data_IF_640620515044
#
_entry.id   IF_640620515044
#
_cell.length_a   1.000
_cell.length_b   1.000
_cell.length_c   1.000
_cell.angle_alpha   90.00
_cell.angle_beta   90.00
_cell.angle_gamma   90.00
#
_symmetry.space_group_name_H-M   'P 1'
#
loop_
_entity.id
_entity.type
_entity.pdbx_description
1 polymer ?
#
# COMPACT_ATOMS: atom_id res chain seq x y z
N UNK A 1 5.82 11.63 -0.65
CA UNK A 1 4.89 10.67 -0.84
C UNK A 1 5.14 9.59 -2.07
N UNK A 2 4.91 8.67 -2.39
CA UNK A 2 5.45 7.32 -3.02
C UNK A 2 4.08 7.63 -3.86
N UNK A 3 3.86 7.76 -5.73
CA UNK A 3 2.75 7.41 -6.34
C UNK A 3 2.89 8.25 -7.64
N UNK A 4 1.74 7.96 -8.57
CA UNK A 4 1.13 8.40 -9.98
C UNK A 4 1.27 10.40 -10.09
N UNK A 5 1.07 10.77 -8.61
CA UNK A 5 1.06 12.02 -8.62
C UNK A 5 1.76 12.95 -8.91
N UNK A 6 2.00 13.98 -9.57
CA UNK A 6 2.39 14.92 -9.31
C UNK A 6 3.43 15.78 -8.02
N UNK A 7 2.94 15.76 -7.10
CA UNK A 7 3.33 16.16 -5.79
C UNK A 7 4.10 14.90 -5.34
N UNK A 8 3.91 13.21 -6.07
CA UNK A 8 5.32 12.54 -5.63
C UNK A 8 6.36 12.45 -5.77
N UNK A 9 7.16 12.60 -4.78
CA UNK A 9 8.59 12.24 -5.21
C UNK A 9 9.43 11.13 -6.06
N UNK A 10 8.71 10.21 -6.26
CA UNK A 10 8.93 9.22 -6.98
C UNK A 10 7.96 8.82 -7.24
N UNK A 11 8.20 7.51 -8.33
CA UNK A 11 7.24 6.46 -9.18
C UNK A 11 7.33 5.38 -8.07
N UNK A 12 5.55 4.78 -7.75
CA UNK A 12 5.33 3.53 -7.27
C UNK A 12 5.63 2.15 -7.65
N UNK A 13 6.03 2.49 -9.21
CA UNK A 13 5.97 1.11 -10.19
C UNK A 13 7.67 0.96 -10.02
N UNK A 14 8.61 2.11 -9.90
CA UNK A 14 10.27 1.91 -9.31
C UNK A 14 10.09 0.12 -8.79
N UNK A 15 10.07 -0.69 -8.95
CA UNK A 15 9.92 -1.77 -7.64
C UNK A 15 11.44 -1.62 -7.35
N UNK A 16 12.82 -1.81 -8.44
CA UNK A 16 13.77 -1.85 -7.45
C UNK A 16 14.73 -1.03 -7.27
N UNK A 17 14.63 0.51 -6.94
CA UNK A 17 14.48 1.43 -5.90
C UNK A 17 14.10 1.12 -4.59
N UNK A 18 12.89 0.34 -4.60
CA UNK A 18 12.04 0.02 -3.17
C UNK A 18 12.72 -0.74 -2.61
N UNK A 19 13.16 -2.38 -3.30
CA UNK A 19 13.43 -3.11 -2.89
C UNK A 19 14.35 -2.70 -1.81
N UNK A 20 15.43 -2.19 -3.15
CA UNK A 20 16.64 -1.47 -1.99
C UNK A 20 16.50 -0.74 -0.72
N UNK A 21 15.54 0.59 -0.90
CA UNK A 21 15.17 0.85 0.09
C UNK A 21 14.82 0.33 1.34
N UNK A 22 13.97 -0.94 1.35
CA UNK A 22 13.51 -1.97 1.75
C UNK A 22 15.08 -2.56 2.35
N UNK A 23 15.26 -3.39 2.31
CA UNK A 23 16.62 -3.54 2.05
C UNK A 23 17.63 -2.90 3.24
N UNK A 24 18.07 -1.58 3.24
CA UNK A 24 18.73 -0.85 3.32
C UNK A 24 17.67 -0.44 5.18
N UNK A 25 16.95 -0.21 5.00
CA UNK A 25 15.91 -0.14 6.25
C UNK A 25 15.78 -1.06 6.85
N UNK A 26 16.05 -2.50 6.60
CA UNK A 26 15.80 -3.58 7.14
C UNK A 26 17.18 -3.40 8.27
N UNK A 27 18.45 -3.22 7.61
CA UNK A 27 19.53 -3.19 8.26
C UNK A 27 19.58 -2.01 9.03
N UNK A 28 19.03 -1.37 9.56
CA UNK A 28 18.58 -0.34 10.85
C UNK A 28 18.19 -0.70 11.88
N UNK A 29 17.61 -2.19 11.33
CA UNK A 29 17.03 -3.01 12.95
C UNK A 29 18.09 -2.99 14.09
N UNK A 30 17.72 -2.66 15.26
CA UNK A 30 16.00 -2.95 15.82
C UNK A 30 15.49 -1.50 15.63
N UNK A 31 14.20 -1.42 15.45
CA UNK A 31 13.15 -0.46 16.13
C UNK A 31 12.70 -0.85 17.11
N UNK A 32 12.50 0.89 17.86
CA UNK A 32 11.83 0.43 19.56
C UNK A 32 11.65 2.49 19.77
N UNK A 33 11.85 2.31 21.09
CA UNK A 33 11.45 3.77 21.71
C UNK A 33 12.60 4.83 20.84
N UNK A 34 11.87 5.75 20.15
CA UNK A 34 13.43 6.92 19.74
C UNK A 34 13.66 6.28 18.26
N UNK A 35 13.42 5.30 17.78
CA UNK A 35 13.92 4.71 16.57
C UNK A 35 12.74 4.22 15.97
N UNK A 36 11.49 4.80 15.18
CA UNK A 36 10.85 4.03 14.98
C UNK A 36 10.93 3.91 13.30
N UNK A 37 10.05 2.76 13.21
CA UNK A 37 10.39 2.17 11.87
C UNK A 37 9.69 2.87 10.83
N UNK A 38 10.06 3.20 9.69
CA UNK A 38 10.03 4.44 8.75
C UNK A 38 8.74 4.03 8.30
N UNK A 39 8.03 5.31 8.37
CA UNK A 39 6.89 4.95 7.41
C UNK A 39 6.45 6.04 6.36
N UNK A 40 6.07 5.57 5.41
CA UNK A 40 5.69 6.33 4.10
C UNK A 40 4.41 6.56 3.77
N UNK A 41 4.15 7.75 2.81
CA UNK A 41 2.77 8.43 2.59
C UNK A 41 2.97 7.63 1.00
N UNK A 42 1.88 6.41 0.65
CA UNK A 42 1.38 6.28 -0.86
C UNK A 42 0.43 6.48 -1.50
N UNK A 43 0.11 7.00 -2.36
CA UNK A 43 -0.59 7.22 -3.48
C UNK A 43 -1.04 6.02 -4.85
N UNK A 44 -2.10 5.62 -4.47
CA UNK A 44 -2.68 4.92 -5.50
C UNK A 44 -3.24 4.64 -6.23
N UNK A 45 -3.29 4.87 -7.59
CA UNK A 45 -4.59 4.88 -8.80
C UNK A 45 -4.92 3.68 -8.68
N UNK A 46 -6.30 4.02 -8.47
CA UNK A 46 -7.64 3.24 -8.33
C UNK A 46 -7.65 1.92 -9.80
N UNK A 47 -7.23 3.00 -10.78
CA UNK A 47 -7.31 2.31 -11.76
C UNK A 47 -6.63 1.07 -12.43
N UNK A 48 -7.09 -0.23 -12.37
CA UNK A 48 -6.17 -1.19 -12.35
C UNK A 48 -5.98 -1.81 -11.43
N UNK A 49 -6.38 -1.36 -9.52
CA UNK A 49 -6.14 -1.78 -8.62
C UNK A 49 -7.15 -3.35 -8.14
N UNK A 50 -6.70 -4.03 -7.96
CA UNK A 50 -7.37 -5.51 -7.49
C UNK A 50 -7.38 -4.93 -5.93
N UNK A 51 -8.60 -5.35 -5.29
CA UNK A 51 -8.96 -5.55 -3.72
C UNK A 51 -9.86 -6.92 -3.60
N UNK A 52 -8.35 -8.02 -3.03
CA UNK A 52 -9.24 -8.85 -2.71
C UNK A 52 -9.32 -8.51 -0.93
N UNK A 53 -10.18 -9.46 -0.38
CA UNK A 53 -10.67 -9.94 0.79
C UNK A 53 -9.55 -11.19 1.28
N UNK A 54 -8.62 -11.05 2.30
CA UNK A 54 -7.90 -12.14 2.34
C UNK A 54 -7.99 -13.32 3.93
N UNK A 55 -7.02 -14.12 4.32
CA UNK A 55 -7.72 -14.74 5.50
C UNK A 55 -8.79 -15.69 5.69
N UNK A 56 -8.98 -16.45 6.63
CA UNK A 56 -9.48 -17.73 6.94
C UNK A 56 -10.58 -16.99 7.15
N UNK A 57 -10.81 -15.48 7.84
CA UNK A 57 -11.90 -14.95 8.33
C UNK A 57 -12.24 -13.58 7.76
N UNK A 58 -11.72 -13.79 6.26
CA UNK A 58 -11.94 -12.65 5.64
C UNK A 58 -11.81 -11.08 6.43
N UNK A 59 -11.12 -10.98 7.09
CA UNK A 59 -10.99 -9.80 7.99
C UNK A 59 -9.86 -8.87 7.04
N UNK A 60 -8.81 -9.21 6.08
CA UNK A 60 -7.95 -8.17 5.68
C UNK A 60 -8.14 -8.23 4.16
N UNK A 61 -7.87 -6.83 4.04
CA UNK A 61 -7.87 -5.97 2.82
C UNK A 61 -6.70 -6.12 2.05
N UNK A 62 -6.45 -6.81 0.90
CA UNK A 62 -5.50 -6.84 0.03
C UNK A 62 -5.50 -6.44 -1.24
N UNK A 63 -4.29 -5.03 -1.49
CA UNK A 63 -5.07 -4.27 -2.72
C UNK A 63 -3.59 -4.59 -3.60
N UNK A 64 -3.59 -5.05 -5.06
CA UNK A 64 -2.51 -5.32 -5.54
C UNK A 64 -2.63 -4.19 -6.86
N UNK A 65 -1.62 -3.27 -7.01
CA UNK A 65 -1.69 -2.46 -8.39
C UNK A 65 -1.58 -3.34 -9.36
N UNK A 66 -1.35 -2.07 -10.60
CA UNK A 66 -0.86 -2.99 -11.81
C UNK A 66 0.84 -3.51 -12.29
N UNK A 67 1.42 -2.50 -11.57
CA UNK A 67 3.16 -2.90 -11.53
C UNK A 67 2.86 -4.17 -10.36
N UNK A 68 1.84 -4.62 -9.96
CA UNK A 68 2.85 -6.56 -8.86
C UNK A 68 2.93 -5.76 -7.44
N UNK A 69 3.28 -4.25 -7.18
CA UNK A 69 3.25 -4.43 -5.70
C UNK A 69 1.99 -4.25 -5.58
N UNK A 70 2.05 -5.41 -4.05
CA UNK A 70 1.12 -5.59 -3.40
C UNK A 70 0.96 -4.56 -1.89
N UNK A 71 0.16 -3.95 -1.99
CA UNK A 71 -0.46 -3.53 -0.79
C UNK A 71 -1.43 -4.03 0.45
N UNK A 72 -1.02 -4.25 1.11
CA UNK A 72 -1.90 -4.93 2.37
C UNK A 72 -2.13 -4.49 3.95
N UNK A 73 -3.37 -3.74 3.80
CA UNK A 73 -4.25 -3.03 5.25
C UNK A 73 -4.19 -4.14 6.14
N UNK A 74 -3.44 -3.89 7.44
CA UNK A 74 -3.70 -4.59 8.72
C UNK A 74 -3.99 -4.11 9.68
N UNK A 75 -4.76 -3.14 9.58
CA UNK A 75 -5.17 -2.13 10.63
C UNK A 75 -6.42 -2.66 11.82
N UNK A 76 -5.71 -2.70 12.66
CA UNK A 76 -6.41 -2.74 14.01
C UNK A 76 -8.62 -3.00 13.90
N UNK A 77 -9.31 -4.08 13.74
CA UNK A 77 -10.38 -4.11 13.39
C UNK A 77 -11.20 -4.02 12.08
N UNK A 78 -11.12 -4.67 11.23
CA UNK A 78 -11.25 -5.30 10.34
C UNK A 78 -11.82 -4.55 8.79
N UNK A 79 -10.91 -3.91 8.54
CA UNK A 79 -10.68 -2.74 8.04
C UNK A 79 -11.87 -3.56 6.23
N UNK A 80 -11.57 -4.70 6.15
CA UNK A 80 -11.87 -5.30 5.25
C UNK A 80 -13.56 -5.13 5.04
N UNK A 81 -14.27 -5.23 6.51
CA UNK A 81 -15.72 -5.21 6.54
C UNK A 81 -16.16 -3.80 6.24
N UNK A 82 -15.19 -2.85 6.81
CA UNK A 82 -16.21 -1.63 6.37
C UNK A 82 -15.59 -0.55 4.89
N UNK A 83 -14.06 -0.77 4.67
CA UNK A 83 -13.41 -0.09 3.30
C UNK A 83 -13.75 -1.09 2.64
N UNK A 84 -13.78 -2.40 1.93
CA UNK A 84 -14.01 -3.42 1.08
C UNK A 84 -15.04 -3.08 0.02
N UNK A 85 -16.19 -2.21 -0.07
CA UNK A 85 -17.34 -1.97 -0.56
C UNK A 85 -16.56 -0.58 -0.83
N UNK A 86 -16.41 0.33 -0.34
CA UNK A 86 -16.10 1.35 -0.63
C UNK A 86 -14.68 1.23 -1.38
N UNK A 87 -13.77 1.00 -1.37
CA UNK A 87 -12.49 0.70 -2.37
C UNK A 87 -12.71 -0.23 -3.47
N UNK A 88 -13.79 -1.21 -3.48
CA UNK A 88 -13.92 -2.06 -4.32
C UNK A 88 -15.13 -0.77 -5.27
N UNK A 89 -16.03 0.01 -4.96
CA UNK A 89 -16.75 0.77 -5.48
C UNK A 89 -15.93 2.03 -6.47
N UNK A 90 -14.75 2.40 -5.39
CA UNK A 90 -13.73 3.48 -6.36
C UNK A 90 -13.47 2.89 -7.75
N UNK A 91 -12.59 1.35 -7.29
CA UNK A 91 -12.07 0.84 -8.40
C UNK A 91 -12.71 0.59 -9.68
N UNK A 92 -14.08 0.37 -9.50
CA UNK A 92 -15.32 0.00 -10.82
C UNK A 92 -15.81 1.48 -10.86
N UNK A 93 -15.68 2.57 -10.00
CA UNK A 93 -15.79 3.92 -10.76
C UNK A 93 -14.40 4.24 -11.59
N UNK A 94 -13.39 4.16 -11.38
CA UNK A 94 -12.69 4.38 -11.97
C UNK A 94 -12.16 4.58 -13.26
N UNK A 95 -12.56 5.62 -14.09
CA UNK A 95 -12.21 6.01 -15.34
C UNK A 95 -11.36 7.01 -15.43
N UNK A 96 -10.71 6.63 -16.95
CA UNK A 96 -9.36 7.44 -16.97
C UNK A 96 -9.25 8.92 -17.05
N UNK A 97 -10.51 9.47 -16.88
CA UNK A 97 -11.32 11.06 -16.85
C UNK A 97 -11.08 11.60 -15.30
N UNK A 98 -11.55 10.88 -14.24
CA UNK A 98 -11.53 11.86 -13.22
C UNK A 98 -10.43 11.07 -11.85
N UNK A 99 -9.35 11.33 -12.05
CA UNK A 99 -8.49 11.11 -10.99
C UNK A 99 -8.54 11.41 -9.60
N UNK A 100 -8.94 10.81 -7.99
CA UNK A 100 -8.56 10.90 -7.26
C UNK A 100 -7.70 9.44 -6.92
N UNK A 101 -6.25 9.53 -6.51
CA UNK A 101 -5.88 8.88 -6.02
C UNK A 101 -5.90 8.48 -4.44
N UNK A 102 -6.22 7.12 -4.11
CA UNK A 102 -6.12 6.54 -2.57
C UNK A 102 -4.73 6.89 -2.22
N UNK A 103 -4.36 8.07 -0.91
CA UNK A 103 -3.64 8.29 -0.38
C UNK A 103 -3.59 7.54 1.14
N UNK A 104 -2.25 6.26 1.41
CA UNK A 104 -2.09 5.89 2.39
C UNK A 104 -0.83 6.49 2.96
N UNK A 105 -0.24 6.44 4.58
CA UNK A 105 0.34 5.57 5.30
C UNK A 105 0.88 4.53 5.15
N UNK A 106 1.93 3.95 5.30
CA UNK A 106 2.21 2.58 4.84
C UNK A 106 3.54 2.24 5.31
N UNK A 107 4.20 1.24 5.98
CA UNK A 107 5.21 0.31 6.23
C UNK A 107 5.90 -0.52 5.56
N UNK A 108 6.72 -0.15 4.66
CA UNK A 108 7.68 -1.26 3.27
C UNK A 108 7.88 -2.36 4.19
N UNK A 109 7.88 -3.41 3.44
CA UNK A 109 8.55 -4.46 4.51
C UNK A 109 8.77 -5.44 2.94
N UNK A 110 10.19 -6.28 2.81
CA UNK A 110 10.36 -7.43 1.48
C UNK A 110 9.53 -8.63 2.69
N UNK A 111 8.73 -9.60 1.48
CA UNK A 111 8.32 -10.48 1.45
C UNK A 111 8.97 -11.61 1.53
N UNK A 112 9.31 -12.78 1.51
CA UNK A 112 9.79 -14.06 0.54
C UNK A 112 8.99 -15.01 0.99
N UNK A 113 8.49 -15.22 -0.30
CA UNK A 113 7.13 -16.57 -0.53
C UNK A 113 7.67 -17.42 -0.93
N UNK A 114 7.84 -18.67 -1.27
CA UNK A 114 7.90 -19.91 -1.66
C UNK A 114 9.44 -19.31 -3.34
N UNK A 115 10.39 -18.87 -2.03
CA UNK A 115 11.32 -18.16 -3.19
C UNK A 115 11.23 -17.02 -3.78
N UNK A 116 10.18 -16.34 -4.28
CA UNK A 116 10.23 -14.81 -4.32
C UNK A 116 9.91 -13.78 -3.13
N UNK A 117 11.10 -12.88 -3.25
CA UNK A 117 10.91 -11.43 -2.64
C UNK A 117 10.68 -10.41 -3.11
N UNK A 118 9.12 -10.11 -2.27
CA UNK A 118 8.71 -9.06 -3.48
C UNK A 118 8.71 -7.72 -2.56
N UNK A 119 8.55 -6.44 -2.60
CA UNK A 119 7.87 -5.44 -1.70
C UNK A 119 6.65 -5.18 -1.13
N UNK A 120 6.39 -5.10 0.02
CA UNK A 120 4.97 -5.31 -0.03
C UNK A 120 4.66 -3.95 1.39
N UNK A 121 3.78 -3.48 1.05
CA UNK A 121 3.54 -2.33 1.59
C UNK A 121 1.55 -2.65 3.03
N UNK A 122 2.76 -2.59 4.39
CA UNK A 122 1.70 -2.30 5.07
C UNK A 122 0.85 -0.97 5.39
N UNK A 123 -0.84 -1.22 4.91
CA UNK A 123 -0.72 0.40 5.68
C UNK A 123 -1.34 0.42 6.81
N UNK A 124 -0.79 1.88 7.01
CA UNK A 124 -0.87 2.12 8.41
C UNK A 124 -2.23 3.44 8.82
N UNK A 125 -2.55 3.69 7.69
CA UNK A 125 -4.00 4.78 7.67
C UNK A 125 -3.97 4.98 6.52
N UNK A 126 -5.36 5.61 6.32
CA UNK A 126 -5.66 5.87 4.84
C UNK A 126 -5.86 7.43 5.38
N UNK A 127 -5.07 8.15 4.85
CA UNK A 127 -5.35 9.51 4.51
C UNK A 127 -6.40 10.34 3.76
N UNK A 128 -7.55 10.45 4.53
CA UNK A 128 -8.76 10.91 3.34
C UNK A 128 -8.33 11.93 2.97
N UNK A 129 -8.09 12.10 1.42
CA UNK A 129 -8.34 12.69 0.82
C UNK A 129 -9.41 13.91 1.59
N UNK A 130 -9.43 14.99 1.37
CA UNK A 130 -10.33 15.64 1.33
C UNK A 130 -11.04 16.06 -0.02
N UNK A 131 -12.50 16.34 0.36
CA UNK A 131 -13.28 16.38 -0.41
C UNK A 131 -13.43 17.65 -1.18
#
# INVERSE_FOLDING_TARGET
MLGPDADCDARLEDLQPLFELVRRTEGLKHFGYGFTTPVVEIAIEPLGLRADRIGSESHYLRLVTRSGLSCLACLWWNVAEEKFDVIQSFVQRASRTQLGTLRFTATLQLNTFRGDTRVQAVINEQITTAA
#
